data_IF_148806275839
#
_entry.id   IF_148806275839
#
_cell.length_a   1.000
_cell.length_b   1.000
_cell.length_c   1.000
_cell.angle_alpha   90.00
_cell.angle_beta   90.00
_cell.angle_gamma   90.00
#
_symmetry.space_group_name_H-M   'P 1'
#
loop_
_entity.id
_entity.type
_entity.pdbx_description
1 polymer ?
#
# COMPACT_ATOMS: atom_id res chain seq x y z
N UNK A 1 32.44 -13.10 16.37
CA UNK A 1 31.44 -13.42 15.22
C UNK A 1 30.42 -12.35 14.43
N UNK A 2 30.88 -11.43 13.96
CA UNK A 2 31.14 -10.17 13.46
C UNK A 2 29.59 -10.43 12.21
N UNK A 3 28.64 -9.70 12.34
CA UNK A 3 27.58 -9.56 11.70
C UNK A 3 27.50 -8.85 10.07
N UNK A 4 27.38 -8.97 9.31
CA UNK A 4 27.77 -7.68 7.99
C UNK A 4 26.66 -7.36 7.95
N UNK A 5 26.26 -6.23 8.07
CA UNK A 5 24.37 -5.27 7.17
C UNK A 5 25.46 -5.40 5.97
N UNK A 6 24.35 -6.28 5.14
CA UNK A 6 24.14 -5.89 3.75
C UNK A 6 23.71 -4.91 3.76
N UNK A 7 24.19 -3.25 3.48
CA UNK A 7 23.44 -2.37 2.30
C UNK A 7 23.64 -3.08 0.37
N UNK A 8 22.05 -2.50 0.23
CA UNK A 8 22.46 -3.12 -0.94
C UNK A 8 22.44 -1.60 -1.83
N UNK A 9 23.96 -1.71 -1.88
CA UNK A 9 24.23 -0.77 -3.21
C UNK A 9 23.61 -0.62 -4.30
N UNK A 10 23.40 0.42 -4.77
CA UNK A 10 22.35 0.03 -6.52
C UNK A 10 23.65 0.87 -7.30
N UNK A 11 24.50 -0.48 -7.70
CA UNK A 11 25.78 0.14 -8.42
C UNK A 11 25.16 0.58 -9.85
N UNK A 12 25.00 1.93 -9.66
CA UNK A 12 25.03 2.46 -11.28
C UNK A 12 26.30 2.40 -11.85
N UNK A 13 26.32 1.60 -13.10
CA UNK A 13 27.18 1.02 -14.10
C UNK A 13 26.76 2.88 -15.23
N UNK A 14 27.62 3.46 -15.07
CA UNK A 14 27.89 4.88 -16.11
C UNK A 14 28.55 3.82 -16.99
N UNK A 15 28.15 3.71 -18.37
CA UNK A 15 28.58 3.40 -19.62
C UNK A 15 28.72 5.28 -20.14
N UNK A 16 29.70 5.55 -20.43
CA UNK A 16 30.10 6.51 -21.03
C UNK A 16 30.18 6.10 -22.50
N UNK A 17 29.16 6.70 -22.86
CA UNK A 17 28.79 6.98 -24.69
C UNK A 17 29.90 8.08 -24.74
N UNK A 18 30.12 7.89 -26.21
CA UNK A 18 31.15 8.53 -26.95
C UNK A 18 29.76 9.63 -28.01
N UNK A 19 29.75 11.04 -27.67
CA UNK A 19 29.35 11.72 -28.33
C UNK A 19 29.27 11.47 -29.72
N UNK A 20 27.86 11.31 -29.81
CA UNK A 20 27.82 11.97 -31.59
C UNK A 20 26.58 13.11 -31.41
N UNK A 21 27.34 14.27 -31.58
CA UNK A 21 27.00 15.41 -31.68
C UNK A 21 25.60 15.39 -32.08
N UNK A 22 24.58 15.64 -31.64
CA UNK A 22 23.61 16.14 -32.39
C UNK A 22 22.52 17.00 -31.21
N UNK A 23 21.84 17.92 -32.04
CA UNK A 23 21.54 19.23 -30.70
C UNK A 23 20.63 18.98 -29.80
N UNK A 24 21.26 19.31 -28.34
CA UNK A 24 20.70 19.38 -27.05
C UNK A 24 19.40 20.28 -27.30
N UNK A 25 19.34 20.66 -28.47
CA UNK A 25 18.07 21.32 -28.79
C UNK A 25 16.55 20.64 -27.44
N UNK A 26 16.52 21.75 -26.52
CA UNK A 26 15.32 21.58 -25.63
C UNK A 26 13.69 21.75 -26.05
N UNK A 27 12.95 20.66 -25.88
CA UNK A 27 11.73 21.07 -26.24
C UNK A 27 11.08 20.59 -28.07
N UNK A 28 12.29 19.75 -28.55
CA UNK A 28 11.72 19.68 -29.78
C UNK A 28 11.43 18.38 -30.29
N UNK A 29 10.65 18.34 -31.80
CA UNK A 29 10.13 17.64 -32.50
C UNK A 29 10.79 17.17 -33.49
N UNK A 30 10.47 15.67 -33.84
CA UNK A 30 10.97 15.18 -35.22
C UNK A 30 10.15 15.71 -36.24
N UNK A 31 10.18 15.58 -37.20
CA UNK A 31 9.36 15.96 -38.24
C UNK A 31 8.28 15.32 -38.79
N UNK A 32 7.66 14.36 -37.72
CA UNK A 32 6.26 13.72 -37.60
C UNK A 32 6.00 14.30 -35.89
N UNK A 33 6.72 15.50 -35.69
CA UNK A 33 6.24 16.24 -34.71
C UNK A 33 5.89 15.29 -33.39
N UNK A 34 6.54 14.22 -33.07
CA UNK A 34 6.72 13.08 -31.87
C UNK A 34 7.94 14.23 -31.42
N UNK A 35 7.78 14.47 -30.03
CA UNK A 35 9.00 14.78 -28.93
C UNK A 35 9.93 13.94 -28.84
N UNK A 36 10.84 14.51 -28.84
CA UNK A 36 12.55 13.98 -28.96
C UNK A 36 13.43 14.65 -27.58
N UNK A 37 14.92 14.11 -27.64
CA UNK A 37 14.94 14.77 -26.58
C UNK A 37 15.19 15.09 -25.33
N UNK A 38 15.32 16.28 -24.64
CA UNK A 38 15.37 16.88 -23.37
C UNK A 38 14.30 17.39 -23.57
N UNK A 39 13.09 17.37 -22.62
CA UNK A 39 12.47 18.49 -22.41
C UNK A 39 12.17 19.13 -21.22
N UNK A 40 11.39 19.86 -20.74
CA UNK A 40 11.45 21.11 -19.31
C UNK A 40 10.11 21.93 -19.91
N UNK A 41 9.28 21.95 -18.97
CA UNK A 41 7.82 22.51 -19.17
C UNK A 41 7.80 23.12 -17.57
N UNK A 42 7.32 24.29 -17.76
CA UNK A 42 7.17 25.54 -16.91
C UNK A 42 5.88 25.44 -16.31
N UNK A 43 5.64 26.26 -14.88
CA UNK A 43 4.49 26.95 -14.85
C UNK A 43 4.44 28.26 -15.06
N UNK A 44 3.55 29.21 -14.81
CA UNK A 44 3.42 30.45 -15.10
C UNK A 44 4.24 31.47 -14.02
N UNK A 45 4.52 30.93 -13.08
CA UNK A 45 5.43 31.60 -12.30
C UNK A 45 6.91 31.30 -12.53
N UNK A 46 7.58 30.53 -14.05
CA UNK A 46 8.72 30.39 -14.01
C UNK A 46 9.31 29.24 -13.80
N UNK A 47 8.46 28.45 -12.63
CA UNK A 47 9.62 27.10 -12.08
C UNK A 47 9.22 26.50 -12.99
N UNK A 48 9.82 25.44 -12.93
CA UNK A 48 9.84 23.82 -13.70
C UNK A 48 8.96 23.10 -12.96
N UNK A 49 7.70 22.64 -14.05
CA UNK A 49 6.17 21.41 -14.01
C UNK A 49 6.93 20.48 -13.70
N UNK A 50 7.95 20.27 -15.22
CA UNK A 50 8.35 18.90 -15.72
C UNK A 50 9.65 18.91 -16.20
N UNK A 51 10.98 18.14 -15.89
CA UNK A 51 11.82 17.72 -16.75
C UNK A 51 11.99 16.54 -17.31
N UNK A 52 12.53 15.46 -18.08
CA UNK A 52 12.71 14.71 -18.46
C UNK A 52 12.95 14.33 -20.04
N UNK A 53 13.38 12.91 -20.44
CA UNK A 53 13.38 12.56 -21.97
C UNK A 53 12.41 12.08 -22.01
N UNK A 54 12.20 12.59 -23.50
CA UNK A 54 11.11 11.72 -24.84
C UNK A 54 12.17 10.86 -25.88
N UNK A 55 11.78 9.56 -25.99
CA UNK A 55 11.64 9.34 -27.88
C UNK A 55 10.56 8.71 -28.52
N UNK A 56 10.10 9.35 -29.32
CA UNK A 56 9.18 9.35 -29.95
C UNK A 56 7.89 9.32 -28.82
N UNK A 57 7.64 10.47 -28.40
CA UNK A 57 6.56 10.50 -27.62
C UNK A 57 6.71 10.01 -26.40
N UNK A 58 7.15 9.06 -26.02
CA UNK A 58 7.30 8.06 -24.83
C UNK A 58 8.22 8.50 -24.01
N UNK A 59 8.37 8.41 -22.87
CA UNK A 59 8.84 8.96 -21.51
C UNK A 59 10.48 8.24 -21.61
N UNK A 60 11.35 8.67 -21.50
CA UNK A 60 12.48 7.76 -21.25
C UNK A 60 13.50 8.29 -20.30
N UNK A 61 14.44 7.61 -19.73
CA UNK A 61 15.21 7.40 -18.70
C UNK A 61 15.09 8.27 -17.40
N UNK A 62 15.31 9.38 -17.11
CA UNK A 62 14.85 9.88 -15.53
C UNK A 62 13.85 11.14 -16.19
N UNK A 63 12.68 11.00 -15.48
CA UNK A 63 11.60 12.18 -15.89
C UNK A 63 11.14 12.54 -14.61
N UNK A 64 11.17 13.74 -13.75
CA UNK A 64 10.85 14.75 -12.90
C UNK A 64 9.81 15.54 -13.22
N UNK A 65 8.77 15.62 -11.95
CA UNK A 65 7.91 16.51 -11.94
C UNK A 65 8.19 17.31 -10.85
N UNK A 66 7.79 18.26 -10.58
CA UNK A 66 7.53 19.31 -9.46
C UNK A 66 6.21 19.51 -9.19
N UNK A 67 6.23 20.19 -7.94
CA UNK A 67 5.09 21.07 -7.34
C UNK A 67 5.36 22.26 -7.75
N UNK A 68 3.97 23.06 -7.99
CA UNK A 68 4.76 24.79 -8.41
C UNK A 68 5.59 25.52 -7.12
N UNK A 69 5.84 25.29 -6.02
CA UNK A 69 7.17 25.48 -4.81
C UNK A 69 8.04 24.87 -5.12
N UNK A 70 8.49 24.33 -6.19
CA UNK A 70 9.55 23.35 -6.52
C UNK A 70 9.98 22.39 -6.10
N UNK A 71 8.96 21.69 -4.80
CA UNK A 71 9.54 20.55 -4.20
C UNK A 71 9.18 19.46 -5.23
N UNK A 72 10.01 18.47 -5.54
CA UNK A 72 10.01 17.55 -6.19
C UNK A 72 8.98 16.82 -5.51
N UNK A 73 7.80 16.19 -7.03
CA UNK A 73 6.45 15.40 -6.54
C UNK A 73 6.43 14.14 -7.47
N UNK A 74 7.48 13.84 -8.09
CA UNK A 74 7.81 12.35 -8.50
C UNK A 74 9.02 12.10 -9.19
N UNK A 75 9.73 11.31 -9.35
CA UNK A 75 10.57 10.96 -9.89
C UNK A 75 10.47 9.95 -10.74
N UNK A 76 10.13 9.10 -11.80
CA UNK A 76 10.05 8.22 -12.76
C UNK A 76 11.65 7.57 -13.68
N UNK A 77 11.94 6.28 -13.63
CA UNK A 77 13.29 5.96 -14.11
C UNK A 77 12.64 4.69 -15.51
N UNK A 78 12.58 5.35 -15.74
CA UNK A 78 12.67 4.12 -17.49
C UNK A 78 13.16 2.96 -17.51
N UNK A 79 13.18 2.11 -17.67
CA UNK A 79 13.85 0.72 -18.49
C UNK A 79 14.40 1.68 -19.50
N UNK A 80 15.18 0.92 -20.50
CA UNK A 80 15.39 0.74 -21.99
C UNK A 80 15.03 1.04 -22.94
N UNK A 81 13.54 -0.20 -22.52
CA UNK A 81 12.86 -0.57 -23.55
C UNK A 81 11.25 0.40 -23.33
N UNK A 82 11.20 1.07 -22.48
CA UNK A 82 10.32 2.42 -21.60
C UNK A 82 9.04 1.08 -21.12
N UNK A 83 9.21 -0.26 -20.91
CA UNK A 83 8.32 -0.85 -20.21
C UNK A 83 7.86 -0.94 -18.62
N UNK A 84 9.34 -0.85 -18.62
CA UNK A 84 8.63 -0.25 -16.62
C UNK A 84 9.09 0.95 -16.24
N UNK A 85 9.04 1.21 -15.19
CA UNK A 85 9.23 2.43 -14.51
C UNK A 85 9.59 2.26 -13.15
N UNK A 86 10.45 2.40 -12.61
CA UNK A 86 10.43 2.56 -11.22
C UNK A 86 10.32 4.22 -10.48
N UNK A 87 9.63 3.93 -9.50
CA UNK A 87 8.58 5.67 -9.26
C UNK A 87 8.88 5.72 -7.48
N UNK A 88 8.92 7.64 -7.79
CA UNK A 88 9.29 7.48 -6.46
C UNK A 88 8.47 8.80 -6.16
N UNK A 89 7.48 9.33 -5.37
CA UNK A 89 6.40 10.05 -5.33
C UNK A 89 6.63 10.92 -3.98
N UNK A 90 6.54 12.26 -3.88
CA UNK A 90 6.69 13.46 -2.55
C UNK A 90 5.74 13.58 -2.58
N UNK A 91 5.20 13.70 -1.23
CA UNK A 91 3.80 14.81 -0.90
C UNK A 91 4.65 16.15 -0.65
N UNK A 92 3.75 17.76 -0.71
CA UNK A 92 4.33 18.69 -0.79
C UNK A 92 5.05 19.36 0.22
N UNK A 93 5.73 18.71 1.11
CA UNK A 93 6.92 19.04 2.00
C UNK A 93 8.15 18.13 1.72
N UNK A 94 8.23 17.83 0.89
CA UNK A 94 9.15 16.63 0.43
C UNK A 94 9.63 15.44 0.85
N UNK A 95 8.44 15.09 1.54
CA UNK A 95 8.88 13.84 2.44
C UNK A 95 8.76 12.76 1.38
N UNK A 96 9.14 11.59 1.14
CA UNK A 96 8.50 10.57 0.51
C UNK A 96 7.62 9.96 0.53
N UNK A 97 6.40 9.90 -0.34
CA UNK A 97 4.99 9.90 -0.03
C UNK A 97 4.69 8.06 -0.39
N UNK A 98 5.45 7.50 -1.51
CA UNK A 98 5.48 6.17 -2.02
C UNK A 98 6.33 5.72 -2.86
N UNK A 99 6.80 4.85 -2.86
CA UNK A 99 7.77 3.79 -4.09
C UNK A 99 7.32 2.70 -4.70
N UNK A 100 7.68 2.54 -5.82
CA UNK A 100 7.31 1.16 -5.93
C UNK A 100 7.60 0.91 -7.93
N UNK A 101 7.47 0.14 -8.80
CA UNK A 101 7.03 0.28 -9.89
C UNK A 101 5.78 0.29 -10.65
N UNK A 102 6.32 0.68 -11.98
CA UNK A 102 4.99 0.41 -13.39
C UNK A 102 5.59 -0.31 -13.84
N UNK A 103 4.74 -1.45 -14.86
CA UNK A 103 4.93 -1.91 -15.69
C UNK A 103 3.94 -1.46 -16.92
N UNK A 104 4.07 -1.31 -17.87
CA UNK A 104 2.64 -0.77 -18.87
C UNK A 104 1.79 0.69 -18.19
N UNK A 105 2.76 1.53 -17.45
CA UNK A 105 2.13 2.80 -16.66
C UNK A 105 0.74 1.68 -15.83
N UNK A 106 1.62 0.83 -15.53
CA UNK A 106 0.25 0.01 -14.67
C UNK A 106 0.53 -0.17 -13.31
N UNK A 107 0.76 -0.20 -12.04
CA UNK A 107 1.35 -0.12 -10.71
C UNK A 107 1.15 -1.93 -10.51
N UNK A 108 2.62 -2.29 -10.06
CA UNK A 108 3.03 -4.01 -10.33
C UNK A 108 4.19 -4.10 -9.37
N UNK A 109 4.24 -4.98 -8.88
CA UNK A 109 4.40 -5.81 -7.51
C UNK A 109 4.56 -4.48 -6.35
N UNK A 110 5.51 -4.75 -5.85
CA UNK A 110 5.41 -4.16 -4.12
C UNK A 110 5.98 -2.67 -4.27
N UNK A 111 4.56 -2.18 -3.53
CA UNK A 111 4.88 -0.63 -3.36
C UNK A 111 4.58 -0.22 -1.99
N UNK A 112 5.58 0.36 -1.30
CA UNK A 112 5.83 1.00 -0.12
C UNK A 112 5.14 2.05 0.27
N UNK A 113 4.32 2.72 1.19
CA UNK A 113 3.95 4.02 1.58
C UNK A 113 4.17 4.61 2.84
N UNK A 114 4.39 6.13 2.91
CA UNK A 114 5.33 6.50 4.02
C UNK A 114 4.18 7.71 4.66
N UNK A 115 4.83 8.00 5.77
CA UNK A 115 3.74 9.34 6.47
C UNK A 115 3.98 10.35 5.61
N UNK A 116 3.15 11.35 6.06
CA UNK A 116 3.64 13.18 5.34
C UNK A 116 4.01 13.75 6.41
N UNK A 117 3.55 13.19 8.14
CA UNK A 117 4.01 14.19 8.96
C UNK A 117 5.34 13.58 9.75
N UNK A 118 5.87 12.45 9.79
CA UNK A 118 7.21 11.55 9.57
C UNK A 118 7.71 11.26 8.74
N UNK A 119 8.90 11.90 8.68
CA UNK A 119 9.86 11.76 7.57
C UNK A 119 10.78 10.37 7.53
N UNK A 120 10.07 9.33 6.28
CA UNK A 120 10.88 8.03 6.39
C UNK A 120 9.86 7.23 7.14
N UNK A 121 9.05 7.32 7.99
CA UNK A 121 7.94 6.44 8.62
C UNK A 121 7.20 5.78 7.71
N UNK A 122 7.49 4.28 8.17
CA UNK A 122 6.67 3.08 6.68
C UNK A 122 5.55 3.34 7.43
N UNK A 123 4.35 3.68 6.62
CA UNK A 123 3.14 3.09 7.20
C UNK A 123 2.38 1.88 6.32
N UNK A 124 2.77 1.59 5.55
CA UNK A 124 2.24 0.44 4.58
C UNK A 124 3.07 -0.68 3.48
N UNK A 125 2.86 -1.64 3.09
CA UNK A 125 3.21 -2.06 2.08
C UNK A 125 1.92 -2.94 0.99
N UNK A 126 2.35 -2.72 -0.19
CA UNK A 126 0.54 -3.56 -0.95
C UNK A 126 1.49 -4.28 -2.27
N UNK A 127 1.22 -5.29 -2.29
CA UNK A 127 1.07 -5.87 -3.68
C UNK A 127 0.29 -5.41 -4.65
N UNK A 128 1.04 -5.05 -5.74
CA UNK A 128 -0.02 -4.54 -7.32
C UNK A 128 0.63 -5.47 -8.43
N UNK A 129 -0.43 -5.79 -8.92
CA UNK A 129 -0.93 -6.49 -10.27
C UNK A 129 -1.82 -5.94 -11.21
N UNK A 130 -1.01 -5.05 -12.31
CA UNK A 130 -2.58 -4.23 -13.30
C UNK A 130 -3.11 -3.27 -12.74
N UNK A 131 -2.44 -2.40 -11.76
CA UNK A 131 -3.27 -1.25 -11.25
C UNK A 131 -4.02 -2.13 -9.63
N UNK A 132 -4.20 -3.10 -9.75
CA UNK A 132 -4.72 -3.76 -8.67
C UNK A 132 -3.99 -4.43 -7.63
N UNK A 133 -4.83 -4.09 -6.18
CA UNK A 133 -3.68 -4.86 -4.85
C UNK A 133 -4.04 -6.67 -5.42
N UNK A 134 -3.00 -7.10 -5.51
CA UNK A 134 -3.22 -8.73 -5.83
C UNK A 134 -1.85 -9.36 -5.04
N UNK A 135 -2.03 -10.16 -3.77
CA UNK A 135 -1.08 -10.62 -2.72
C UNK A 135 -1.68 -9.59 -1.54
N UNK A 136 -0.48 -9.70 -0.76
CA UNK A 136 -0.64 -8.46 0.74
C UNK A 136 -1.16 -7.45 0.73
N UNK A 137 -1.35 -6.82 1.32
CA UNK A 137 -1.69 -5.60 1.95
C UNK A 137 -1.28 -5.60 3.24
N UNK A 138 0.03 -4.81 3.99
CA UNK A 138 0.75 -4.70 5.02
C UNK A 138 0.30 -3.49 6.00
N UNK A 139 0.34 -2.90 7.02
CA UNK A 139 0.28 -1.88 7.84
C UNK A 139 1.07 -2.02 9.40
N UNK A 140 1.50 -0.93 9.48
CA UNK A 140 2.65 -0.38 10.25
C UNK A 140 2.10 0.23 11.31
N UNK A 141 2.15 -0.11 12.85
CA UNK A 141 2.76 0.64 13.68
C UNK A 141 4.05 1.70 13.80
N UNK A 142 3.67 2.85 14.31
CA UNK A 142 5.12 4.13 14.16
C UNK A 142 6.16 3.00 14.81
N UNK A 143 6.16 2.26 15.45
CA UNK A 143 7.29 1.16 15.90
C UNK A 143 8.15 0.38 14.74
N UNK A 144 7.07 0.33 13.47
CA UNK A 144 7.51 -0.87 12.64
C UNK A 144 6.84 -2.41 12.58
N UNK A 145 6.38 -1.97 14.02
CA UNK A 145 5.36 -3.81 14.43
C UNK A 145 4.07 -3.41 13.29
N UNK A 146 3.88 -4.82 12.52
CA UNK A 146 2.75 -5.28 12.29
C UNK A 146 1.80 -4.67 12.75
N UNK A 147 0.70 -4.60 12.12
CA UNK A 147 -0.57 -3.51 12.74
C UNK A 147 -1.31 -4.10 12.35
N UNK A 148 -1.83 -4.93 11.05
CA UNK A 148 -2.82 -5.63 9.83
C UNK A 148 -2.19 -5.70 8.61
N UNK A 149 -2.59 -7.07 8.59
CA UNK A 149 -2.52 -7.79 7.45
C UNK A 149 -4.00 -8.22 6.35
N UNK A 150 -4.24 -8.43 5.59
CA UNK A 150 -4.96 -8.57 4.69
C UNK A 150 -4.69 -9.58 3.35
N UNK A 151 -4.95 -10.26 2.89
CA UNK A 151 -4.75 -10.85 1.23
C UNK A 151 -5.54 -10.24 0.61
N UNK A 152 -5.42 -10.18 -0.75
CA UNK A 152 -6.19 -9.38 -1.54
C UNK A 152 -5.90 -10.59 -3.03
N UNK A 153 -7.43 -10.60 -3.95
CA UNK A 153 -6.99 -11.02 -5.22
C UNK A 153 -7.69 -9.81 -6.12
N UNK A 154 -7.16 -9.77 -7.11
CA UNK A 154 -7.30 -8.61 -7.96
C UNK A 154 -7.92 -7.29 -7.56
N UNK A 155 -8.07 -6.53 -6.12
CA UNK A 155 -8.49 -5.91 -5.57
C UNK A 155 -9.78 -6.05 -4.46
N UNK A 156 -9.97 -7.62 -4.82
CA UNK A 156 -11.39 -7.44 -4.09
C UNK A 156 -10.40 -8.81 -2.75
N UNK A 157 -11.21 -8.43 -1.79
CA UNK A 157 -10.28 -9.05 -0.29
C UNK A 157 -10.94 -10.40 -0.37
N UNK A 158 -9.61 -11.31 -0.08
CA UNK A 158 -9.91 -12.50 -0.64
C UNK A 158 -8.44 -13.19 0.43
N UNK A 159 -8.46 -14.27 1.39
CA UNK A 159 -7.95 -15.17 1.96
C UNK A 159 -7.99 -14.71 2.83
N UNK A 160 -6.66 -14.66 4.30
CA UNK A 160 -6.76 -14.45 5.77
C UNK A 160 -6.66 -12.99 5.77
N UNK A 161 -7.09 -11.99 7.34
CA UNK A 161 -7.08 -11.21 7.74
C UNK A 161 -6.55 -11.37 9.21
N UNK A 162 -5.62 -10.11 9.15
CA UNK A 162 -5.04 -10.86 10.73
C UNK A 162 -4.95 -8.73 11.05
N UNK A 163 -5.25 -8.68 11.91
CA UNK A 163 -4.91 -7.72 12.85
C UNK A 163 -3.72 -8.00 14.18
N UNK A 164 -3.07 -7.01 14.67
CA UNK A 164 -1.80 -7.36 15.49
C UNK A 164 -2.18 -6.37 16.88
N UNK A 165 -1.67 -6.56 18.07
CA UNK A 165 -1.67 -5.62 18.90
C UNK A 165 -0.09 -4.68 19.24
N UNK A 166 -0.03 -3.59 19.72
CA UNK A 166 1.28 -3.12 19.39
C UNK A 166 2.24 -3.73 19.84
N UNK A 167 1.95 -4.13 20.55
CA UNK A 167 3.20 -5.76 21.33
C UNK A 167 3.79 -6.70 20.14
N UNK A 168 3.05 -6.71 19.02
CA UNK A 168 3.19 -7.89 18.12
C UNK A 168 2.58 -8.90 18.05
N UNK A 169 1.78 -8.97 19.50
CA UNK A 169 0.88 -10.27 19.57
C UNK A 169 -0.16 -10.31 18.57
N UNK A 170 -0.73 -11.77 18.17
CA UNK A 170 -1.88 -11.73 17.24
C UNK A 170 -3.03 -10.85 18.06
N UNK A 171 -4.06 -10.19 17.66
CA UNK A 171 -5.01 -9.99 18.13
C UNK A 171 -6.12 -9.82 17.15
N UNK A 172 -6.60 -10.58 16.39
CA UNK A 172 -7.85 -11.27 15.66
C UNK A 172 -7.10 -11.70 14.46
N UNK A 173 -7.70 -13.10 14.02
CA UNK A 173 -7.78 -13.42 12.90
C UNK A 173 -8.93 -13.98 12.32
N UNK A 174 -9.21 -13.66 10.85
CA UNK A 174 -10.10 -14.08 9.80
C UNK A 174 -9.55 -14.40 8.88
N UNK A 175 -10.92 -14.48 7.89
CA UNK A 175 -10.71 -14.78 6.17
C UNK A 175 -12.32 -14.39 5.62
N UNK A 176 -11.79 -13.52 4.32
CA UNK A 176 -12.07 -13.24 3.77
C UNK A 176 -12.54 -13.85 2.02
N UNK A 177 -13.83 -14.24 1.55
CA UNK A 177 -13.91 -15.31 -0.09
C UNK A 177 -14.73 -14.81 -0.18
N UNK A 178 -14.26 -13.64 -1.84
CA UNK A 178 -14.54 -12.80 -2.78
C UNK A 178 -15.68 -11.44 -1.82
N UNK A 179 -14.48 -10.99 -1.58
CA UNK A 179 -14.65 -9.74 -0.61
C UNK A 179 -15.95 -9.86 0.83
N UNK A 180 -16.25 -11.28 0.89
CA UNK A 180 -16.98 -11.13 1.89
C UNK A 180 -16.07 -12.46 3.31
N UNK A 181 -16.48 -11.79 4.41
CA UNK A 181 -15.80 -12.56 5.70
C UNK A 181 -16.71 -14.03 5.30
N UNK A 182 -15.46 -15.07 5.43
CA UNK A 182 -16.54 -16.41 5.60
C UNK A 182 -15.22 -17.35 6.23
N UNK A 183 -15.27 -18.33 6.67
CA UNK A 183 -14.33 -18.73 7.70
C UNK A 183 -14.47 -18.62 9.38
N UNK A 184 -13.47 -19.37 9.95
CA UNK A 184 -13.06 -19.11 11.47
C UNK A 184 -12.59 -18.13 11.58
N UNK A 185 -13.29 -17.35 13.26
CA UNK A 185 -12.95 -16.50 13.57
C UNK A 185 -12.55 -16.63 14.67
N UNK A 186 -11.13 -15.56 15.09
CA UNK A 186 -10.86 -16.14 16.26
C UNK A 186 -10.00 -14.40 17.03
N UNK A 187 -10.65 -14.40 18.45
CA UNK A 187 -9.91 -12.83 18.37
C UNK A 187 -9.04 -13.01 19.70
N UNK A 188 -8.17 -12.57 20.39
CA UNK A 188 -6.40 -13.08 21.31
C UNK A 188 -6.65 -11.92 21.81
N UNK A 189 -6.49 -11.97 23.65
CA UNK A 189 -5.93 -11.56 24.40
C UNK A 189 -4.40 -10.75 24.39
N UNK A 190 -3.93 -9.55 24.80
CA UNK A 190 -2.71 -9.37 24.88
C UNK A 190 -1.61 -11.01 25.17
N UNK A 191 -2.50 -11.79 26.17
CA UNK A 191 -1.45 -12.71 26.66
C UNK A 191 -1.55 -13.72 25.66
N UNK A 192 -2.26 -13.72 24.39
CA UNK A 192 -2.00 -15.43 23.69
C UNK A 192 -3.17 -15.82 23.63
N UNK A 193 -3.85 -15.78 24.90
CA UNK A 193 -5.38 -16.47 25.58
C UNK A 193 -6.64 -15.97 24.06
N UNK A 194 -7.11 -16.97 23.91
CA UNK A 194 -8.49 -17.18 23.21
C UNK A 194 -9.59 -16.03 23.59
N UNK A 195 -10.11 -14.84 23.37
CA UNK A 195 -10.83 -13.81 23.80
C UNK A 195 -12.22 -14.00 23.01
N UNK A 196 -12.27 -14.35 21.50
CA UNK A 196 -13.74 -14.63 21.09
C UNK A 196 -13.17 -15.79 19.75
N UNK A 197 -13.97 -17.10 20.05
CA UNK A 197 -13.89 -17.82 18.60
C UNK A 197 -15.29 -18.05 18.00
N UNK A 198 -15.51 -17.99 16.79
CA UNK A 198 -16.51 -17.96 16.26
C UNK A 198 -16.41 -18.76 14.74
N UNK A 199 -17.54 -18.32 14.27
CA UNK A 199 -17.45 -18.79 12.27
C UNK A 199 -18.44 -17.64 11.68
N UNK A 200 -17.70 -17.01 10.41
CA UNK A 200 -18.60 -16.00 9.50
C UNK A 200 -18.74 -16.74 8.03
N UNK A 201 -20.08 -17.59 7.90
CA UNK A 201 -20.40 -17.33 6.22
C UNK A 201 -20.94 -16.34 5.41
N UNK A 202 -20.77 -15.93 4.47
CA UNK A 202 -20.97 -15.24 3.75
C UNK A 202 -21.17 -13.62 4.19
N UNK A 203 -20.36 -13.03 5.28
CA UNK A 203 -20.66 -11.88 6.13
C UNK A 203 -21.84 -12.10 7.55
N UNK A 204 -22.24 -13.23 7.80
CA UNK A 204 -23.17 -13.46 9.14
C UNK A 204 -22.36 -14.87 9.61
N UNK A 205 -22.37 -14.25 11.19
CA UNK A 205 -22.43 -15.25 12.12
C UNK A 205 -22.76 -16.51 12.05
N UNK A 206 -22.41 -17.55 12.14
CA UNK A 206 -22.60 -18.62 11.75
C UNK A 206 -22.57 -19.58 13.09
N UNK A 207 -23.21 -20.47 13.67
CA UNK A 207 -22.82 -21.62 14.51
C UNK A 207 -22.68 -21.01 15.49
N UNK A 208 -21.94 -21.72 16.56
CA UNK A 208 -21.39 -21.80 18.26
C UNK A 208 -20.39 -19.98 18.29
N UNK A 209 -20.67 -19.60 19.24
CA UNK A 209 -19.85 -18.48 19.43
C UNK A 209 -19.17 -18.43 20.71
N UNK A 210 -18.15 -18.43 20.90
CA UNK A 210 -18.08 -18.18 22.25
C UNK A 210 -16.69 -16.48 23.07
N UNK A 211 -17.25 -16.24 24.07
CA UNK A 211 -16.60 -15.10 24.72
C UNK A 211 -15.74 -15.58 25.86
N UNK A 212 -14.54 -15.62 26.20
CA UNK A 212 -13.67 -16.43 27.16
C UNK A 212 -13.48 -14.90 27.89
N UNK A 213 -12.89 -15.24 29.27
CA UNK A 213 -12.58 -14.36 29.98
C UNK A 213 -10.83 -14.62 29.97
N UNK A 214 -10.01 -13.78 30.90
CA UNK A 214 -8.67 -14.15 30.69
C UNK A 214 -8.10 -15.39 30.94
N UNK A 215 -8.89 -15.83 32.44
CA UNK A 215 -8.83 -17.23 33.03
C UNK A 215 -8.92 -18.58 31.91
N UNK A 216 -9.33 -18.07 30.52
CA UNK A 216 -9.56 -18.96 29.88
C UNK A 216 -11.18 -19.54 30.05
N UNK A 217 -12.15 -19.58 30.80
CA UNK A 217 -13.14 -20.11 31.33
C UNK A 217 -14.09 -19.18 29.87
N UNK A 218 -15.16 -19.52 29.99
CA UNK A 218 -16.25 -19.28 28.93
C UNK A 218 -17.57 -17.80 29.58
N UNK A 219 -17.18 -16.98 29.22
CA UNK A 219 -17.86 -16.13 29.57
C UNK A 219 -19.60 -16.04 28.91
N UNK A 220 -19.67 -16.23 27.75
CA UNK A 220 -20.79 -16.49 27.30
C UNK A 220 -20.55 -17.57 26.07
N UNK A 221 -21.56 -17.75 25.76
CA UNK A 221 -21.93 -19.14 24.41
C UNK A 221 -23.16 -18.20 23.95
N UNK A 222 -23.35 -18.35 22.60
CA UNK A 222 -24.43 -18.25 21.96
C UNK A 222 -24.56 -18.88 20.53
N UNK A 223 -25.75 -19.12 19.72
CA UNK A 223 -25.51 -19.75 18.77
C UNK A 223 -25.97 -19.10 17.51
N UNK A 224 -25.89 -18.90 16.46
CA UNK A 224 -26.07 -18.19 15.18
C UNK A 224 -26.79 -19.05 14.52
N UNK A 225 -27.63 -18.70 13.34
CA UNK A 225 -28.08 -19.94 12.62
C UNK A 225 -28.39 -18.24 11.01
N UNK A 226 -27.47 -18.20 10.20
CA UNK A 226 -28.15 -17.15 9.02
C UNK A 226 -27.49 -15.73 9.90
N UNK A 227 -27.03 -15.82 10.60
CA UNK A 227 -26.87 -14.01 11.57
C UNK A 227 -27.55 -13.91 12.31
N UNK A 228 -28.78 -14.78 12.56
CA UNK A 228 -29.90 -14.33 13.50
C UNK A 228 -29.35 -15.09 14.84
N UNK A 229 -28.98 -14.02 15.82
CA UNK A 229 -28.79 -15.29 17.76
C UNK A 229 -29.73 -15.65 17.90
N UNK A 230 -29.23 -17.05 18.94
CA UNK A 230 -30.55 -17.05 19.69
C UNK A 230 -30.73 -16.13 21.32
N UNK A 231 -29.11 -15.99 21.72
CA UNK A 231 -29.13 -14.64 22.22
C UNK A 231 -29.33 -13.47 21.95
N UNK A 232 -30.19 -12.33 21.90
CA UNK A 232 -30.09 -11.24 21.21
C UNK A 232 -29.16 -10.12 22.65
N UNK A 233 -29.51 -10.26 24.02
CA UNK A 233 -28.11 -9.59 25.02
C UNK A 233 -26.77 -9.88 24.61
N UNK A 234 -26.58 -11.45 24.04
CA UNK A 234 -24.97 -11.81 24.13
C UNK A 234 -24.86 -11.00 22.74
N UNK A 235 -25.71 -10.88 22.08
CA UNK A 235 -24.83 -10.46 20.60
C UNK A 235 -24.54 -8.94 20.34
N UNK A 236 -25.77 -8.19 21.07
CA UNK A 236 -25.35 -7.01 21.33
C UNK A 236 -24.20 -6.30 22.00
N UNK A 237 -23.86 -7.37 23.24
CA UNK A 237 -22.29 -7.06 23.74
C UNK A 237 -21.39 -7.37 22.65
N UNK A 238 -21.38 -8.41 22.10
CA UNK A 238 -20.50 -8.76 21.49
C UNK A 238 -20.34 -7.83 19.58
N UNK A 239 -21.02 -7.77 19.45
CA UNK A 239 -20.96 -6.97 18.06
C UNK A 239 -20.63 -5.48 18.90
N UNK A 240 -21.10 -4.69 19.44
CA UNK A 240 -20.05 -3.42 19.71
C UNK A 240 -18.63 -3.90 20.37
N UNK A 241 -18.32 -5.04 20.97
CA UNK A 241 -16.59 -5.49 20.79
C UNK A 241 -16.29 -5.80 19.55
N UNK A 242 -16.55 -6.66 18.59
CA UNK A 242 -16.06 -7.01 17.44
C UNK A 242 -15.99 -5.76 16.71
N UNK A 243 -16.82 -4.40 16.54
CA UNK A 243 -16.98 -3.77 15.68
C UNK A 243 -15.40 -2.57 16.60
N UNK A 244 -15.21 -2.61 17.56
CA UNK A 244 -14.53 -1.86 18.38
C UNK A 244 -13.11 -2.57 17.60
N UNK A 245 -12.92 -3.77 17.17
CA UNK A 245 -12.22 -4.61 16.78
C UNK A 245 -11.73 -3.73 15.38
N UNK A 246 -12.41 -4.10 14.45
CA UNK A 246 -12.68 -3.57 13.69
C UNK A 246 -12.32 -2.42 12.51
N UNK A 247 -13.20 -1.57 14.18
CA UNK A 247 -12.89 0.32 13.72
C UNK A 247 -12.17 0.77 14.04
N UNK A 248 -10.53 0.17 14.69
CA UNK A 248 -9.14 0.77 14.81
C UNK A 248 -8.83 0.64 13.14
N UNK A 249 -9.25 1.46 12.22
CA UNK A 249 -8.89 1.61 11.06
C UNK A 249 -8.12 2.95 10.99
N UNK A 250 -6.51 2.71 11.15
CA UNK A 250 -5.89 3.81 10.70
C UNK A 250 -5.87 4.51 9.59
N UNK A 251 -6.57 5.29 9.46
CA UNK A 251 -7.29 5.70 8.00
C UNK A 251 -6.15 6.40 7.32
N UNK A 252 -5.38 6.13 6.95
CA UNK A 252 -4.21 6.37 6.31
C UNK A 252 -4.54 6.57 4.61
N UNK A 253 -4.12 8.26 3.89
CA UNK A 253 -5.02 9.03 2.78
C UNK A 253 -4.03 8.22 1.82
N UNK A 254 -4.53 8.00 0.96
CA UNK A 254 -3.88 7.23 -0.50
C UNK A 254 -3.32 8.95 -1.02
N UNK A 255 -1.69 8.83 -1.10
CA UNK A 255 -1.38 10.67 -1.70
C UNK A 255 -1.51 10.60 -3.38
N UNK A 256 -2.06 9.11 -3.83
CA UNK A 256 -2.36 9.21 -5.13
C UNK A 256 -4.04 9.86 -5.64
N UNK A 257 -4.67 9.97 -4.61
CA UNK A 257 -6.00 10.51 -4.42
C UNK A 257 -6.50 11.51 -4.21
N UNK A 258 -5.73 12.69 -4.84
CA UNK A 258 -5.63 14.12 -4.84
C UNK A 258 -6.67 14.54 -6.02
N UNK A 259 -7.29 13.48 -5.95
CA UNK A 259 -8.89 14.01 -7.04
C UNK A 259 -8.36 14.49 -8.87
N UNK A 260 -6.77 14.19 -8.98
CA UNK A 260 -6.46 14.86 -10.72
C UNK A 260 -5.89 13.73 -11.02
N UNK A 261 -6.81 12.94 -11.92
CA UNK A 261 -5.98 12.21 -12.79
C UNK A 261 -5.52 12.64 -14.21
N UNK A 262 -4.74 12.26 -14.22
CA UNK A 262 -3.43 12.90 -15.78
C UNK A 262 -4.28 11.98 -17.01
#
# INVERSE_FOLDING_TARGET
MSLKIAVSVLLLYTLSFNAFQDDKALNHTDSQGRKQGHWIRKYPNGNIMYEGFFKNDHPAGEFKRYYENKILKSLLVFSPDGTEAAAILYYPNGYKASEGKYIRQLKSGKWKFFSSVTEGLLISEEEYANDKIHGWSIKYYPDSVIAEKQSYSAGIRNGDWMKYHPGGSLHFKTSYQNGRLNGRFEAFFENGMPEITGQYKNDRKEGTWFIYRKDGSVKFKTEYISGIPKNREIDLYETQYIDSLENLKVKIEDPEKTGVKW
#
